data_IF_202460552852
#
_entry.id   IF_202460552852
#
_cell.length_a   1.000
_cell.length_b   1.000
_cell.length_c   1.000
_cell.angle_alpha   90.00
_cell.angle_beta   90.00
_cell.angle_gamma   90.00
#
_symmetry.space_group_name_H-M   'P 1'
#
loop_
_entity.id
_entity.type
_entity.pdbx_description
1 polymer ?
#
# COMPACT_ATOMS: atom_id res chain seq x y z
N UNK A 1 -1.02 3.35 -34.69
CA UNK A 1 -1.83 2.78 -34.25
C UNK A 1 -1.95 1.18 -33.49
N UNK A 2 -1.00 1.65 -32.75
CA UNK A 2 -0.56 0.38 -31.82
C UNK A 2 -1.79 -0.88 -31.56
N UNK A 3 -1.81 -2.29 -32.43
CA UNK A 3 -2.63 -3.40 -32.51
C UNK A 3 -2.56 -3.99 -31.03
N UNK A 4 -2.97 -4.28 -29.67
CA UNK A 4 -2.51 -4.91 -28.82
C UNK A 4 -3.77 -4.73 -28.04
N UNK A 5 -4.65 -6.15 -27.71
CA UNK A 5 -5.51 -6.36 -27.16
C UNK A 5 -6.94 -6.10 -27.47
N UNK A 6 -7.21 -5.95 -28.90
CA UNK A 6 -8.78 -5.04 -29.26
C UNK A 6 -9.39 -3.84 -28.82
N UNK A 7 -8.82 -3.17 -28.48
CA UNK A 7 -9.33 -2.07 -27.43
C UNK A 7 -8.63 -0.89 -28.67
N UNK A 8 -9.46 -0.32 -28.98
CA UNK A 8 -8.74 0.56 -30.13
C UNK A 8 -8.51 2.50 -28.79
N UNK A 9 -7.08 2.13 -28.74
CA UNK A 9 -6.41 2.81 -27.69
C UNK A 9 -6.36 4.63 -28.07
N UNK A 10 -7.72 5.26 -28.42
CA UNK A 10 -7.51 6.45 -29.03
C UNK A 10 -6.26 7.99 -28.67
N UNK A 11 -5.52 7.47 -27.08
CA UNK A 11 -4.07 7.88 -26.14
C UNK A 11 -3.32 7.34 -26.65
N UNK A 12 -2.22 7.62 -26.68
CA UNK A 12 -0.38 7.22 -26.49
C UNK A 12 -0.40 6.93 -25.03
N UNK A 13 0.25 6.14 -25.42
CA UNK A 13 0.96 5.22 -24.00
C UNK A 13 1.39 5.93 -22.91
N UNK A 14 1.42 7.11 -23.04
CA UNK A 14 2.29 8.36 -21.98
C UNK A 14 1.69 9.04 -21.65
N UNK A 15 -0.03 9.29 -22.36
CA UNK A 15 -1.28 10.29 -21.93
C UNK A 15 -2.10 8.93 -20.75
N UNK A 16 -1.96 7.96 -20.86
CA UNK A 16 -2.78 6.90 -20.08
C UNK A 16 -1.72 6.52 -18.81
N UNK A 17 -0.63 6.51 -19.27
CA UNK A 17 0.22 6.54 -17.71
C UNK A 17 0.15 8.15 -16.85
N UNK A 18 -0.06 9.19 -17.79
CA UNK A 18 0.10 10.36 -17.25
C UNK A 18 -0.96 10.03 -16.72
N UNK A 19 -2.11 10.00 -16.82
CA UNK A 19 -3.60 9.73 -16.25
C UNK A 19 -3.29 9.09 -15.37
N UNK A 20 -3.21 7.79 -15.50
CA UNK A 20 -3.49 6.81 -14.20
C UNK A 20 -2.35 6.89 -13.81
N UNK A 21 -1.10 7.44 -13.58
CA UNK A 21 -0.38 8.13 -12.07
C UNK A 21 -0.62 8.98 -11.42
N UNK A 22 -0.68 10.40 -12.54
CA UNK A 22 -1.54 11.44 -12.25
C UNK A 22 -2.97 11.01 -11.28
N UNK A 23 -3.93 10.50 -11.69
CA UNK A 23 -5.01 10.37 -10.98
C UNK A 23 -4.73 9.59 -9.40
N UNK A 24 -3.96 8.90 -9.47
CA UNK A 24 -3.40 7.90 -8.53
C UNK A 24 -2.60 8.71 -7.85
N UNK A 25 -1.77 9.54 -8.15
CA UNK A 25 -0.83 10.90 -7.20
C UNK A 25 -1.77 11.41 -6.97
N UNK A 26 -2.55 12.24 -7.52
CA UNK A 26 -3.38 13.27 -6.87
C UNK A 26 -4.39 12.75 -5.96
N UNK A 27 -5.09 11.54 -6.44
CA UNK A 27 -5.70 10.52 -4.86
C UNK A 27 -5.06 10.58 -3.58
N UNK A 28 -3.79 9.70 -4.14
CA UNK A 28 -3.03 9.76 -2.84
C UNK A 28 -2.34 10.91 -1.81
N UNK A 29 -2.60 12.52 -2.98
CA UNK A 29 -2.07 13.29 -2.37
C UNK A 29 -3.23 13.67 -1.63
N UNK A 30 -4.35 13.78 -2.19
CA UNK A 30 -5.89 14.05 -1.51
C UNK A 30 -6.49 13.53 -0.09
N UNK A 31 -6.53 12.32 -0.34
CA UNK A 31 -6.48 11.10 0.73
C UNK A 31 -5.66 10.77 1.50
N UNK A 32 -4.28 10.81 0.74
CA UNK A 32 -2.94 10.51 1.85
C UNK A 32 -3.04 8.80 2.29
N UNK A 33 -2.31 8.41 3.56
CA UNK A 33 -2.41 7.42 4.07
C UNK A 33 -3.91 7.22 4.41
N UNK A 34 -4.81 7.60 4.62
CA UNK A 34 -6.36 7.00 4.74
C UNK A 34 -6.66 5.77 3.64
N UNK A 35 -5.74 6.06 2.01
CA UNK A 35 -6.21 5.21 1.42
C UNK A 35 -5.85 3.71 1.64
N UNK A 36 -5.00 3.57 2.15
CA UNK A 36 -4.19 2.33 2.93
C UNK A 36 -4.79 2.25 4.00
N UNK A 37 -5.13 2.48 4.79
CA UNK A 37 -5.72 2.44 5.65
C UNK A 37 -7.72 1.83 5.83
N UNK A 38 -8.42 2.28 4.69
CA UNK A 38 -9.66 2.28 4.52
C UNK A 38 -10.22 1.66 3.16
N UNK A 39 -9.45 2.22 1.97
CA UNK A 39 -9.70 1.44 0.74
C UNK A 39 -8.91 0.50 0.09
N UNK A 40 -7.27 0.42 0.69
CA UNK A 40 -6.86 -0.90 0.04
C UNK A 40 -7.67 -2.37 0.16
N UNK A 41 -7.79 -3.08 -0.85
CA UNK A 41 -8.33 -4.24 -0.81
C UNK A 41 -7.23 -5.35 -0.38
N UNK A 42 -6.21 -5.10 -0.53
CA UNK A 42 -4.55 -5.90 0.26
C UNK A 42 -4.72 -5.64 1.90
N UNK A 43 -5.12 -4.44 2.20
CA UNK A 43 -5.63 -3.69 3.48
C UNK A 43 -7.12 -4.60 4.54
N UNK A 44 -7.74 -4.92 3.62
CA UNK A 44 -8.74 -5.76 3.64
C UNK A 44 -8.75 -6.92 3.98
N UNK A 45 -7.65 -7.86 3.19
CA UNK A 45 -7.23 -8.92 2.93
C UNK A 45 -6.67 -9.30 4.54
N UNK A 46 -5.62 -8.42 4.51
CA UNK A 46 -5.11 -8.72 5.71
C UNK A 46 -5.91 -8.74 7.46
N UNK A 47 -6.77 -7.68 7.24
CA UNK A 47 -7.54 -7.83 8.51
C UNK A 47 -8.56 -8.58 8.32
N UNK A 48 -9.02 -9.01 7.14
CA UNK A 48 -9.58 -10.88 7.33
C UNK A 48 -9.12 -11.77 7.79
N UNK A 49 -7.48 -12.08 7.28
CA UNK A 49 -6.72 -13.22 8.01
C UNK A 49 -6.79 -12.76 9.40
N UNK A 50 -6.62 -11.61 9.91
CA UNK A 50 -6.18 -11.34 11.00
C UNK A 50 -7.36 -11.64 11.98
N UNK A 51 -8.79 -11.38 11.44
CA UNK A 51 -10.23 -11.52 11.76
C UNK A 51 -10.35 -13.65 12.21
N UNK A 52 -9.81 -13.74 11.05
CA UNK A 52 -9.55 -15.67 11.00
C UNK A 52 -8.78 -16.09 12.04
N UNK A 53 -7.89 -15.70 12.42
CA UNK A 53 -6.57 -15.72 13.51
C UNK A 53 -7.23 -15.49 14.69
N UNK A 54 -8.07 -14.37 15.10
CA UNK A 54 -8.97 -14.39 16.22
C UNK A 54 -9.89 -15.65 16.27
N UNK A 55 -10.64 -15.85 15.04
CA UNK A 55 -11.55 -16.81 15.39
C UNK A 55 -10.83 -17.88 16.03
N UNK A 56 -9.39 -18.47 15.40
CA UNK A 56 -8.85 -19.73 15.91
C UNK A 56 -7.99 -19.29 17.37
N UNK A 57 -8.24 -18.19 18.04
CA UNK A 57 -7.93 -18.08 19.10
C UNK A 57 -6.45 -18.12 19.20
N UNK A 58 -5.87 -17.67 18.41
CA UNK A 58 -4.48 -17.83 18.26
C UNK A 58 -3.99 -16.07 18.58
N UNK A 59 -3.05 -15.74 19.86
CA UNK A 59 -2.35 -14.60 19.92
C UNK A 59 -1.73 -14.21 18.67
N UNK A 60 -1.73 -12.34 18.72
CA UNK A 60 -0.73 -12.12 17.50
C UNK A 60 0.76 -12.05 18.54
N UNK A 61 1.25 -11.61 17.55
CA UNK A 61 3.07 -10.91 17.90
C UNK A 61 3.02 -9.68 17.32
N UNK A 62 3.77 -8.98 18.45
CA UNK A 62 4.19 -7.54 18.35
C UNK A 62 5.37 -8.06 17.72
N UNK A 63 6.14 -6.65 16.57
CA UNK A 63 7.38 -6.56 16.37
C UNK A 63 8.15 -5.81 17.71
N UNK A 64 9.48 -6.45 17.90
CA UNK A 64 10.55 -5.48 18.73
C UNK A 64 10.35 -4.41 18.07
N UNK A 65 10.38 -2.90 18.82
CA UNK A 65 10.33 -1.60 18.27
C UNK A 65 11.36 -1.24 17.20
N UNK A 66 12.99 -1.81 17.24
CA UNK A 66 13.65 -1.49 16.77
C UNK A 66 13.47 -2.10 15.57
N UNK A 67 13.00 -3.37 15.03
CA UNK A 67 13.01 -4.37 14.38
C UNK A 67 11.59 -3.50 13.19
N UNK A 68 10.88 -3.37 13.83
CA UNK A 68 9.99 -2.47 13.17
C UNK A 68 10.41 -1.55 12.38
N UNK A 69 10.83 -0.21 12.54
CA UNK A 69 11.62 0.52 12.42
C UNK A 69 12.46 0.65 11.12
N UNK A 70 13.11 -0.58 11.80
CA UNK A 70 13.82 -1.63 9.84
C UNK A 70 12.90 -1.93 8.90
N UNK A 71 11.39 -2.47 9.65
CA UNK A 71 11.01 -2.74 8.24
C UNK A 71 10.44 -2.16 7.89
N UNK A 72 10.19 -0.26 8.27
CA UNK A 72 9.67 0.37 7.42
C UNK A 72 10.71 0.74 6.75
N UNK A 73 12.24 1.36 7.28
CA UNK A 73 13.04 1.62 6.28
C UNK A 73 13.02 0.55 5.16
N UNK A 74 13.26 -0.87 4.90
CA UNK A 74 13.27 -1.45 3.97
C UNK A 74 12.34 -0.56 2.97
N UNK A 75 10.99 -0.79 3.65
CA UNK A 75 10.19 -0.36 1.80
C UNK A 75 10.46 0.78 1.24
N UNK A 76 11.43 1.86 1.90
CA UNK A 76 11.84 3.13 1.07
C UNK A 76 12.89 2.82 0.44
N UNK A 77 13.73 1.69 0.80
CA UNK A 77 14.90 1.27 0.19
C UNK A 77 14.42 0.26 -1.22
N UNK A 78 13.45 -0.56 -1.13
CA UNK A 78 12.60 -1.27 -2.05
C UNK A 78 12.04 -0.41 -3.22
N UNK A 79 11.74 1.21 -2.75
CA UNK A 79 10.94 2.16 -3.29
C UNK A 79 11.97 2.46 -3.95
N UNK A 80 13.49 3.15 -3.34
CA UNK A 80 14.43 3.86 -4.73
C UNK A 80 14.48 2.48 -6.01
N UNK A 81 14.93 1.27 -5.57
CA UNK A 81 14.90 0.33 -6.47
C UNK A 81 14.35 0.39 -7.27
N UNK A 82 13.10 0.20 -6.92
CA UNK A 82 11.92 0.25 -8.11
C UNK A 82 11.93 1.46 -9.22
N UNK A 83 12.09 2.64 -8.04
CA UNK A 83 12.22 4.02 -9.09
C UNK A 83 13.47 3.83 -10.24
N UNK A 84 14.96 3.64 -9.15
CA UNK A 84 16.13 3.35 -9.89
C UNK A 84 15.99 1.90 -11.36
N UNK A 85 15.46 1.39 -11.20
CA UNK A 85 15.03 0.49 -12.66
C UNK A 85 14.15 1.03 -12.97
N UNK A 86 12.98 1.15 -12.70
CA UNK A 86 12.12 1.84 -13.76
C UNK A 86 12.32 3.04 -14.57
N UNK A 87 13.30 3.72 -13.94
CA UNK A 87 14.12 5.35 -14.91
C UNK A 87 14.91 4.40 -15.55
N UNK A 88 15.65 3.28 -15.12
CA UNK A 88 17.17 2.67 -16.12
C UNK A 88 16.15 1.89 -17.47
N UNK A 89 14.90 1.27 -17.22
CA UNK A 89 14.15 0.37 -18.25
C UNK A 89 13.80 1.07 -18.76
N UNK A 90 12.54 2.47 -18.49
CA UNK A 90 12.32 3.43 -18.96
C UNK A 90 12.90 4.55 -19.86
N UNK A 91 14.25 4.82 -19.44
CA UNK A 91 15.13 5.37 -20.19
C UNK A 91 15.79 4.64 -21.82
N UNK A 92 15.08 3.18 -21.31
CA UNK A 92 15.24 2.40 -22.67
C UNK A 92 14.28 2.77 -23.81
N UNK A 93 13.08 3.01 -23.47
CA UNK A 93 11.60 3.32 -23.89
C UNK A 93 11.75 4.45 -24.65
N UNK A 94 12.58 5.53 -24.05
CA UNK A 94 12.68 6.85 -24.69
C UNK A 94 13.71 7.26 -25.49
N UNK A 95 14.90 6.53 -24.92
CA UNK A 95 16.26 6.57 -26.37
C UNK A 95 16.01 5.87 -27.59
N UNK A 96 15.44 4.61 -27.21
CA UNK A 96 14.88 3.92 -28.57
C UNK A 96 16.15 3.18 -29.03
N UNK A 97 16.94 2.49 -27.60
CA UNK A 97 17.76 1.40 -28.15
C UNK A 97 17.86 0.43 -27.41
N UNK A 98 17.63 -0.97 -28.50
CA UNK A 98 17.75 -2.46 -28.33
C UNK A 98 18.83 -2.89 -27.13
N UNK A 99 18.93 -2.43 -25.99
CA UNK A 99 20.10 -3.21 -25.13
C UNK A 99 19.57 -4.63 -24.75
N UNK A 100 18.42 -4.81 -24.29
CA UNK A 100 17.80 -5.97 -23.78
C UNK A 100 16.74 -6.68 -24.93
N UNK A 101 16.51 -7.66 -25.76
CA UNK A 101 16.01 -8.58 -25.94
C UNK A 101 14.21 -8.32 -25.64
N UNK A 102 13.33 -7.64 -26.13
CA UNK A 102 12.00 -7.94 -25.40
C UNK A 102 11.19 -6.44 -25.10
N UNK A 103 12.08 -4.89 -25.19
CA UNK A 103 11.69 -3.87 -25.06
C UNK A 103 10.79 -3.53 -25.86
N UNK A 104 9.93 -3.79 -26.79
CA UNK A 104 9.38 -3.42 -28.35
C UNK A 104 7.86 -3.27 -27.57
N UNK A 105 7.66 -2.39 -28.33
CA UNK A 105 6.27 -1.71 -28.62
C UNK A 105 5.42 -2.85 -28.22
N UNK A 106 4.53 -3.42 -27.08
CA UNK A 106 3.79 -4.64 -27.25
C UNK A 106 4.48 -6.28 -26.40
N UNK A 107 5.61 -5.81 -26.32
CA UNK A 107 6.90 -7.09 -25.83
C UNK A 107 6.64 -6.94 -24.15
N UNK A 108 6.93 -8.16 -23.54
CA UNK A 108 7.01 -8.41 -22.09
C UNK A 108 7.61 -7.51 -21.26
N UNK A 109 8.71 -7.21 -21.75
CA UNK A 109 9.57 -6.33 -20.64
C UNK A 109 8.95 -5.55 -20.72
N UNK A 110 8.28 -4.42 -21.56
CA UNK A 110 7.65 -3.14 -22.21
C UNK A 110 6.61 -3.22 -20.92
N UNK A 111 5.48 -4.26 -20.95
CA UNK A 111 4.17 -4.62 -20.05
C UNK A 111 4.56 -4.72 -18.54
N UNK A 112 5.61 -5.36 -18.62
CA UNK A 112 5.52 -5.80 -16.83
C UNK A 112 6.34 -4.72 -16.57
N UNK A 113 7.34 -3.78 -16.75
CA UNK A 113 8.14 -2.84 -16.29
C UNK A 113 6.90 -1.44 -15.96
N UNK A 114 6.05 -1.44 -17.38
CA UNK A 114 5.08 -0.37 -17.49
C UNK A 114 4.11 -0.37 -15.73
N UNK A 115 4.24 -0.83 -14.96
CA UNK A 115 2.92 -0.99 -13.34
C UNK A 115 4.04 -1.98 -12.66
N UNK A 116 5.22 -1.28 -12.15
CA UNK A 116 5.95 -1.69 -11.46
C UNK A 116 5.67 -1.79 -10.05
N UNK A 117 4.84 -0.96 -8.96
CA UNK A 117 4.32 -1.24 -8.06
C UNK A 117 3.21 -2.46 -8.33
N UNK A 118 2.95 -3.03 -8.97
CA UNK A 118 1.68 -4.00 -9.29
C UNK A 118 2.25 -5.48 -9.15
N UNK A 119 4.01 -5.33 -9.68
CA UNK A 119 4.46 -6.61 -9.43
C UNK A 119 5.36 -6.72 -8.30
N UNK A 120 5.47 -5.83 -7.13
CA UNK A 120 5.71 -6.65 -6.54
C UNK A 120 4.72 -6.23 -5.07
N UNK A 121 3.62 -6.03 -5.41
CA UNK A 121 2.32 -6.21 -5.06
C UNK A 121 1.89 -7.87 -4.82
N UNK A 122 1.78 -8.29 -3.71
CA UNK A 122 1.66 -9.82 -3.33
C UNK A 122 0.04 -9.74 -3.64
N UNK A 123 -0.62 -8.85 -4.41
CA UNK A 123 -2.29 -8.47 -4.37
C UNK A 123 -2.41 -9.20 -4.95
N UNK A 124 -1.42 -9.07 -6.66
CA UNK A 124 -1.75 -9.57 -7.97
C UNK A 124 -2.30 -10.31 -8.29
N UNK A 125 -2.25 -11.95 -7.61
CA UNK A 125 -2.65 -13.22 -8.11
C UNK A 125 -4.20 -13.04 -7.34
N UNK A 126 -4.33 -12.26 -6.25
CA UNK A 126 -5.94 -12.24 -5.97
C UNK A 126 -6.57 -11.37 -6.94
N UNK A 127 -5.91 -10.42 -7.46
CA UNK A 127 -6.78 -9.51 -8.31
C UNK A 127 -6.93 -10.38 -9.87
N UNK A 128 -6.22 -11.06 -9.97
CA UNK A 128 -6.36 -11.50 -11.40
C UNK A 128 -7.21 -12.89 -11.42
N UNK A 129 -7.33 -13.34 -10.48
CA UNK A 129 -8.81 -14.35 -9.98
C UNK A 129 -10.35 -13.55 -9.71
N UNK A 130 -9.71 -12.62 -9.13
CA UNK A 130 -10.94 -12.02 -8.65
C UNK A 130 -11.54 -11.27 -10.28
N UNK A 131 -10.73 -10.89 -11.12
CA UNK A 131 -11.07 -10.40 -12.41
C UNK A 131 -11.70 -11.45 -13.91
N UNK A 132 -10.92 -12.24 -13.38
CA UNK A 132 -11.36 -13.77 -13.96
C UNK A 132 -12.80 -14.29 -14.03
N UNK A 133 -13.11 -14.29 -12.03
CA UNK A 133 -14.40 -14.32 -11.97
C UNK A 133 -15.71 -13.36 -11.53
N UNK A 134 -15.14 -12.47 -11.82
CA UNK A 134 -16.68 -11.62 -12.78
C UNK A 134 -16.38 -11.04 -14.07
N UNK A 135 -15.53 -11.77 -14.93
CA UNK A 135 -15.94 -12.02 -15.97
C UNK A 135 -15.25 -10.96 -16.85
N UNK A 136 -14.87 -10.40 -16.41
CA UNK A 136 -14.10 -8.94 -16.62
C UNK A 136 -12.96 -9.78 -17.55
N UNK A 137 -11.90 -10.27 -17.30
CA UNK A 137 -11.13 -11.01 -17.87
C UNK A 137 -11.62 -12.25 -18.46
N UNK A 138 -11.35 -12.59 -19.70
CA UNK A 138 -11.46 -14.21 -20.61
C UNK A 138 -10.84 -15.00 -19.96
N UNK A 139 -11.28 -16.22 -19.38
CA UNK A 139 -10.28 -17.61 -18.79
C UNK A 139 -9.52 -17.64 -19.81
N UNK A 140 -9.05 -17.61 -21.37
CA UNK A 140 -8.37 -17.51 -22.33
C UNK A 140 -6.76 -17.20 -22.22
N UNK A 141 -7.29 -16.31 -21.00
CA UNK A 141 -5.95 -15.38 -21.38
C UNK A 141 -4.55 -15.63 -19.81
N UNK A 142 -5.41 -16.19 -18.61
CA UNK A 142 -5.07 -17.12 -17.64
C UNK A 142 -4.22 -18.54 -18.28
N UNK A 143 -4.85 -19.05 -19.53
CA UNK A 143 -3.94 -20.25 -20.23
C UNK A 143 -3.06 -20.03 -21.22
N UNK A 144 -3.12 -18.36 -21.77
CA UNK A 144 -2.18 -18.11 -22.50
C UNK A 144 -0.94 -17.39 -22.59
N UNK A 145 -0.78 -16.95 -21.27
CA UNK A 145 0.54 -16.90 -19.97
C UNK A 145 1.33 -18.78 -20.18
N UNK A 146 0.18 -19.47 -20.08
CA UNK A 146 0.63 -21.25 -20.28
C UNK A 146 1.10 -21.78 -21.75
N UNK A 147 0.82 -21.11 -23.24
CA UNK A 147 1.27 -21.55 -24.29
C UNK A 147 2.10 -21.09 -25.29
N UNK A 148 2.96 -19.73 -25.07
CA UNK A 148 3.29 -18.63 -25.83
C UNK A 148 5.22 -18.84 -25.69
N UNK A 149 5.65 -18.23 -26.57
CA UNK A 149 7.54 -18.85 -26.20
C UNK A 149 7.89 -17.99 -25.02
N UNK A 150 7.15 -17.06 -24.56
CA UNK A 150 7.83 -16.10 -23.09
C UNK A 150 7.08 -17.15 -21.84
N UNK A 151 6.26 -18.35 -21.93
CA UNK A 151 5.89 -19.00 -21.03
C UNK A 151 6.89 -19.38 -19.55
N UNK A 152 8.00 -19.69 -19.50
CA UNK A 152 8.92 -20.27 -18.90
C UNK A 152 8.73 -19.00 -17.70
N UNK A 153 9.20 -17.80 -18.44
CA UNK A 153 9.65 -16.89 -17.76
C UNK A 153 8.25 -16.01 -16.59
N UNK A 154 7.16 -15.90 -17.56
CA UNK A 154 6.05 -15.60 -17.06
C UNK A 154 5.49 -16.84 -15.86
N UNK A 155 5.74 -17.98 -15.87
CA UNK A 155 5.75 -19.11 -15.01
C UNK A 155 6.01 -19.07 -13.67
N UNK A 156 7.98 -18.76 -13.86
CA UNK A 156 8.36 -18.67 -12.88
C UNK A 156 8.30 -17.06 -12.17
N UNK A 157 7.55 -16.36 -13.00
CA UNK A 157 7.56 -14.62 -12.22
C UNK A 157 6.01 -15.15 -11.22
N UNK A 158 5.15 -15.62 -12.25
CA UNK A 158 3.80 -16.15 -11.50
C UNK A 158 4.08 -17.18 -10.33
N UNK A 159 5.34 -17.80 -10.58
CA UNK A 159 5.10 -18.72 -9.39
C UNK A 159 6.32 -17.84 -8.26
N UNK A 160 7.16 -17.05 -8.33
CA UNK A 160 7.62 -16.24 -7.51
C UNK A 160 6.16 -15.46 -6.42
N UNK A 161 5.21 -14.61 -7.35
CA UNK A 161 4.34 -13.84 -6.64
C UNK A 161 3.62 -14.69 -5.91
N UNK A 162 3.24 -16.16 -6.12
CA UNK A 162 2.26 -16.84 -5.71
C UNK A 162 3.01 -16.68 -4.22
N UNK A 163 4.78 -17.43 -4.16
CA UNK A 163 5.21 -17.70 -3.20
C UNK A 163 5.14 -16.39 -2.03
N UNK A 164 5.63 -15.33 -2.63
CA UNK A 164 5.90 -13.70 -1.66
C UNK A 164 3.96 -13.94 -0.98
N UNK A 165 3.36 -13.99 -1.64
CA UNK A 165 1.65 -13.90 -1.49
C UNK A 165 1.80 -15.41 -0.05
N UNK A 166 1.98 -16.07 -0.46
CA UNK A 166 1.69 -17.08 0.78
C UNK A 166 2.55 -16.87 1.68
N UNK A 167 4.01 -16.58 1.63
CA UNK A 167 4.94 -15.96 2.93
C UNK A 167 4.40 -15.08 3.06
N UNK A 168 3.71 -13.79 2.58
CA UNK A 168 2.65 -12.54 3.26
C UNK A 168 1.63 -13.06 4.10
N UNK A 169 1.24 -13.86 3.57
CA UNK A 169 -0.37 -14.36 4.27
C UNK A 169 0.05 -15.07 5.02
N UNK A 170 1.30 -15.68 5.56
CA UNK A 170 1.87 -16.68 6.89
C UNK A 170 1.94 -14.90 7.96
N UNK A 171 2.71 -14.23 7.02
CA UNK A 171 3.50 -12.99 7.92
C UNK A 171 1.69 -12.23 8.72
N UNK A 172 0.76 -11.71 7.41
CA UNK A 172 -0.14 -11.71 7.91
C UNK A 172 -0.69 -12.04 8.76
N UNK A 173 -0.59 -13.62 9.73
CA UNK A 173 -1.36 -14.48 9.92
C UNK A 173 -0.66 -13.67 11.38
N UNK A 174 0.49 -13.82 11.48
CA UNK A 174 0.99 -13.84 12.63
C UNK A 174 1.46 -12.13 13.49
N UNK A 175 1.39 -11.39 12.26
CA UNK A 175 1.43 -9.91 12.63
C UNK A 175 1.11 -9.28 11.86
N UNK A 176 -0.11 -8.26 12.30
CA UNK A 176 -1.13 -7.22 11.80
C UNK A 176 -0.37 -6.15 10.89
N UNK A 177 -0.92 -6.38 9.84
CA UNK A 177 -0.74 -5.38 8.50
C UNK A 177 0.75 -5.58 8.31
N UNK A 178 1.49 -6.53 8.20
CA UNK A 178 2.93 -7.01 7.81
C UNK A 178 3.29 -6.19 6.54
N UNK A 179 2.85 -6.25 5.26
CA UNK A 179 2.92 -5.73 4.29
C UNK A 179 2.94 -4.28 4.47
N UNK A 180 1.78 -3.63 4.83
CA UNK A 180 1.47 -2.53 4.79
C UNK A 180 2.79 -1.52 5.18
N UNK A 181 3.67 -2.13 5.68
CA UNK A 181 4.50 -1.48 6.25
C UNK A 181 5.92 -1.60 5.33
N UNK A 182 5.95 -2.82 4.37
CA UNK A 182 7.01 -3.20 3.72
C UNK A 182 6.56 -2.16 2.55
N UNK A 183 5.57 -1.95 2.25
CA UNK A 183 4.80 -1.52 1.14
C UNK A 183 5.34 -0.07 0.13
N UNK A 184 5.92 -0.49 -0.77
CA UNK A 184 6.87 0.67 -1.87
C UNK A 184 5.91 1.79 -1.99
N UNK A 185 4.45 1.22 -2.38
CA UNK A 185 3.32 2.39 -2.90
C UNK A 185 3.19 3.37 -1.20
N UNK A 186 2.95 2.47 0.02
CA UNK A 186 2.81 3.36 0.88
C UNK A 186 4.16 4.63 1.95
N UNK A 187 5.43 3.82 1.50
CA UNK A 187 6.62 4.41 1.60
C UNK A 187 6.47 5.80 1.03
N UNK A 188 5.96 5.49 -0.76
CA UNK A 188 5.90 6.62 -1.54
C UNK A 188 4.93 7.83 -0.99
N UNK A 189 3.61 7.48 -0.62
CA UNK A 189 2.63 8.30 -0.09
C UNK A 189 3.40 8.86 0.94
N UNK A 190 4.24 8.16 1.90
CA UNK A 190 4.63 8.55 3.65
C UNK A 190 5.66 9.86 2.49
N UNK A 191 6.43 9.69 1.66
CA UNK A 191 7.53 10.28 1.74
C UNK A 191 6.83 11.95 0.87
N UNK A 192 5.34 11.35 0.23
CA UNK A 192 5.01 12.67 -0.48
C UNK A 192 4.09 13.76 1.17
N UNK A 193 4.01 13.02 1.97
CA UNK A 193 3.17 13.53 2.98
C UNK A 193 4.18 13.98 4.14
N UNK A 194 6.02 13.53 3.99
CA UNK A 194 6.67 14.51 5.00
C UNK A 194 6.75 15.52 3.69
N UNK A 195 6.41 15.90 2.76
CA UNK A 195 7.16 17.16 2.13
C UNK A 195 6.00 18.46 2.88
N UNK A 196 6.52 19.38 3.26
CA UNK A 196 5.70 20.38 3.78
C UNK A 196 4.87 20.98 2.86
N UNK A 197 5.15 21.28 1.82
CA UNK A 197 3.71 21.78 0.86
C UNK A 197 2.72 20.97 0.72
N UNK A 198 3.25 19.82 0.46
CA UNK A 198 2.06 18.88 0.09
C UNK A 198 1.39 18.43 1.86
N UNK A 199 1.87 18.15 2.74
CA UNK A 199 1.06 18.36 4.25
C UNK A 199 0.35 19.18 4.36
N UNK A 200 0.18 20.50 3.85
CA UNK A 200 -0.74 21.09 3.84
C UNK A 200 -2.50 20.78 3.03
N UNK A 201 -2.12 20.27 2.31
CA UNK A 201 -3.15 19.51 1.16
C UNK A 201 -3.62 18.16 1.55
N UNK A 202 -3.08 17.37 2.86
CA UNK A 202 -3.55 16.33 3.48
C UNK A 202 -4.37 16.75 4.49
N UNK A 203 -5.60 17.09 4.23
CA UNK A 203 -6.36 17.52 5.60
C UNK A 203 -7.01 16.79 6.34
N UNK A 204 -6.68 15.17 6.48
CA UNK A 204 -6.75 14.56 7.45
C UNK A 204 -5.09 14.77 8.92
N UNK A 205 -5.72 15.20 9.67
CA UNK A 205 -4.94 15.27 10.80
C UNK A 205 -5.13 14.14 11.98
N UNK A 206 -4.45 13.72 12.79
CA UNK A 206 -4.34 13.21 14.00
C UNK A 206 -3.95 13.59 15.16
N UNK A 207 -4.96 14.50 16.22
CA UNK A 207 -4.53 15.52 17.06
C UNK A 207 -4.48 14.95 18.64
N UNK A 208 -3.82 14.78 19.53
CA UNK A 208 -3.27 14.66 20.65
C UNK A 208 -3.49 15.50 21.69
N UNK A 209 -4.28 15.25 22.60
CA UNK A 209 -5.31 16.75 23.37
C UNK A 209 -4.22 16.26 25.10
N UNK A 210 -2.82 17.11 25.16
CA UNK A 210 -2.12 16.66 26.65
C UNK A 210 -2.78 16.46 27.57
N UNK A 211 -3.86 17.62 27.83
CA UNK A 211 -4.13 17.55 29.46
C UNK A 211 -5.32 16.24 29.70
N UNK A 212 -5.69 15.71 28.52
CA UNK A 212 -6.77 14.47 28.19
C UNK A 212 -6.19 13.56 28.41
N UNK A 213 -4.94 13.10 28.49
CA UNK A 213 -4.18 11.87 28.08
C UNK A 213 -3.15 11.48 29.34
N UNK A 214 -3.38 10.42 29.41
CA UNK A 214 -2.95 10.01 30.84
C UNK A 214 -1.66 8.84 30.42
N UNK A 215 -1.39 8.81 29.62
CA UNK A 215 -0.42 7.55 28.89
C UNK A 215 -0.83 6.28 28.89
N UNK A 216 -2.32 6.05 29.01
CA UNK A 216 -2.37 4.24 29.15
C UNK A 216 -2.20 3.21 28.46
N UNK A 217 -1.26 3.96 27.10
CA UNK A 217 -0.64 2.97 26.22
C UNK A 217 -1.35 1.87 25.59
N UNK A 218 -3.10 2.04 25.68
CA UNK A 218 -3.63 1.68 24.75
C UNK A 218 -3.34 1.72 23.17
N UNK A 219 -3.55 3.44 22.88
CA UNK A 219 -3.00 3.24 21.43
C UNK A 219 -1.71 2.88 20.64
N UNK A 220 -0.84 2.45 21.57
CA UNK A 220 0.35 1.36 21.14
C UNK A 220 -0.05 0.14 20.90
N UNK A 221 -0.80 -0.67 21.74
CA UNK A 221 -1.05 -2.10 21.79
C UNK A 221 -2.18 -2.34 20.69
N UNK A 222 -3.24 -1.22 20.58
CA UNK A 222 -4.05 -1.31 19.20
C UNK A 222 -3.48 -1.29 17.89
N UNK A 223 -2.63 -0.21 17.86
CA UNK A 223 -1.68 0.16 16.52
C UNK A 223 -1.49 -1.11 15.71
N UNK A 224 -2.18 -1.07 14.44
CA UNK A 224 -1.53 -2.21 13.57
C UNK A 224 0.08 -2.71 12.95
N UNK A 225 0.17 -0.91 12.80
CA UNK A 225 1.88 -0.75 12.53
C UNK A 225 2.37 -0.10 13.64
N UNK A 226 2.30 -0.41 14.99
CA UNK A 226 3.18 -0.10 15.71
C UNK A 226 3.81 1.22 15.86
N UNK A 227 2.78 2.34 15.36
CA UNK A 227 3.47 3.75 15.61
C UNK A 227 3.78 4.49 16.84
N UNK A 228 4.43 4.12 17.25
CA UNK A 228 5.24 4.44 18.84
C UNK A 228 4.86 6.30 19.47
N UNK A 229 5.36 7.12 18.29
CA UNK A 229 5.12 8.41 18.43
C UNK A 229 3.53 8.89 18.53
N UNK A 230 2.43 8.26 18.61
CA UNK A 230 1.22 8.28 19.46
C UNK A 230 1.24 8.40 20.43
N UNK A 231 1.88 7.27 21.70
CA UNK A 231 2.12 7.45 22.67
C UNK A 231 3.13 8.53 23.12
N UNK A 232 4.30 8.50 22.71
CA UNK A 232 5.74 9.07 23.22
C UNK A 232 5.36 10.45 23.28
N UNK A 233 4.44 11.27 22.00
CA UNK A 233 4.54 12.46 22.40
C UNK A 233 3.63 13.45 22.80
N UNK A 234 3.63 14.32 23.81
CA UNK A 234 3.23 15.11 24.74
C UNK A 234 1.87 15.18 24.03
N UNK A 235 1.68 16.13 23.40
CA UNK A 235 0.30 17.12 22.49
C UNK A 235 0.73 17.40 21.47
N UNK A 236 -0.79 17.82 20.45
CA UNK A 236 -0.41 18.39 19.08
C UNK A 236 -0.70 17.45 18.27
N UNK A 237 0.04 17.87 16.95
CA UNK A 237 -0.44 16.76 15.61
C UNK A 237 0.69 15.45 15.58
N UNK A 238 -0.06 14.71 15.81
CA UNK A 238 0.47 13.13 16.05
C UNK A 238 0.45 12.35 14.72
N UNK A 239 0.35 13.04 13.45
CA UNK A 239 0.65 12.31 12.48
C UNK A 239 1.77 11.87 11.99
N UNK A 240 2.01 10.70 11.90
CA UNK A 240 3.48 10.16 11.41
C UNK A 240 3.61 10.00 10.18
N UNK A 241 4.44 9.93 9.74
CA UNK A 241 4.23 8.95 7.80
C UNK A 241 4.39 7.32 8.19
N UNK A 242 4.18 7.36 9.56
CA UNK A 242 4.27 5.57 9.35
C UNK A 242 2.64 5.75 9.85
N UNK A 243 1.79 6.67 10.12
CA UNK A 243 0.36 6.18 10.46
C UNK A 243 -0.51 5.83 9.21
N UNK A 244 -1.34 5.01 9.41
CA UNK A 244 -2.09 4.58 8.22
C UNK A 244 -3.05 5.37 8.25
N UNK A 245 -3.88 6.15 9.53
CA UNK A 245 -4.99 6.80 9.50
C UNK A 245 -6.20 5.87 9.77
N UNK A 246 -6.14 4.99 10.39
CA UNK A 246 -6.63 3.76 10.57
C UNK A 246 -8.23 4.04 11.74
N UNK A 247 -7.47 4.90 12.59
CA UNK A 247 -8.29 5.75 13.47
C UNK A 247 -9.07 4.85 14.61
N UNK A 248 -8.02 3.52 14.95
CA UNK A 248 -8.06 2.48 15.94
C UNK A 248 -8.08 2.63 17.26
N UNK A 249 -6.87 3.94 17.20
CA UNK A 249 -6.55 4.34 18.35
C UNK A 249 -7.64 5.83 18.84
N UNK A 250 -8.61 6.12 18.12
CA UNK A 250 -9.46 6.89 18.90
C UNK A 250 -10.27 6.22 19.12
N UNK A 251 -10.79 5.18 18.30
CA UNK A 251 -11.82 4.32 18.63
C UNK A 251 -11.33 3.63 20.31
N UNK A 252 -10.77 3.22 20.47
CA UNK A 252 -9.99 2.19 21.03
C UNK A 252 -9.08 3.21 22.37
N UNK A 253 -9.07 4.51 22.48
CA UNK A 253 -8.92 5.70 23.56
C UNK A 253 -9.51 5.79 24.89
N UNK A 254 -9.80 5.07 25.94
CA UNK A 254 -10.76 5.23 26.92
C UNK A 254 -10.99 6.09 27.58
N UNK A 255 -10.32 7.89 27.44
CA UNK A 255 -10.44 8.77 27.45
C UNK A 255 -10.96 9.93 26.67
N UNK A 256 -12.54 10.52 27.03
CA UNK A 256 -12.95 10.87 25.93
C UNK A 256 -12.38 12.35 25.73
N UNK A 257 -12.11 12.03 24.43
CA UNK A 257 -11.84 13.58 23.19
C UNK A 257 -10.48 14.14 23.74
N UNK A 258 -9.23 13.08 23.77
CA UNK A 258 -7.93 12.55 24.26
C UNK A 258 -7.12 12.55 22.85
N UNK A 259 -8.11 11.84 21.98
CA UNK A 259 -7.78 11.88 20.72
C UNK A 259 -8.58 12.36 19.34
N UNK A 260 -8.33 13.30 18.66
CA UNK A 260 -9.09 13.90 17.78
C UNK A 260 -8.63 13.64 16.36
N UNK A 261 -9.60 13.31 15.45
CA UNK A 261 -9.34 13.43 14.11
C UNK A 261 -9.88 14.56 13.58
N UNK A 262 -9.23 15.77 12.82
CA UNK A 262 -9.54 16.99 12.09
C UNK A 262 -9.54 16.48 10.68
N UNK A 263 -10.55 16.91 9.87
CA UNK A 263 -10.71 16.97 8.87
C UNK A 263 -10.43 18.78 8.30
N UNK A 264 -9.52 19.22 7.69
CA UNK A 264 -10.01 20.82 6.81
C UNK A 264 -10.53 21.23 8.13
N UNK A 265 -9.37 21.38 9.62
CA UNK A 265 -9.84 21.90 10.71
C UNK A 265 -11.19 21.36 11.38
N UNK A 266 -11.96 21.08 11.02
CA UNK A 266 -13.21 20.65 11.72
C UNK A 266 -12.72 19.28 11.70
N UNK A 267 -13.57 19.42 13.60
CA UNK A 267 -13.09 17.68 14.49
C UNK A 267 -14.36 17.04 13.85
N UNK A 268 -13.55 15.37 12.65
CA UNK A 268 -14.54 14.47 12.80
C UNK A 268 -15.47 13.71 13.61
N UNK A 269 -14.06 12.93 14.19
CA UNK A 269 -13.89 11.58 15.05
C UNK A 269 -13.46 12.43 16.38
N UNK A 270 -13.74 12.06 17.67
CA UNK A 270 -13.18 12.01 18.65
C UNK A 270 -13.07 10.78 19.80
N UNK A 271 -12.59 10.51 19.98
CA UNK A 271 -12.41 9.20 21.42
C UNK A 271 -13.85 9.61 22.69
N UNK A 272 -14.08 8.47 22.35
CA UNK A 272 -15.31 8.41 23.46
C UNK A 272 -14.77 7.60 24.88
N UNK A 273 -15.05 7.62 26.22
CA UNK A 273 -15.48 6.94 26.95
C UNK A 273 -16.35 5.85 26.58
N UNK A 274 -15.97 4.40 26.69
CA UNK A 274 -16.12 3.11 26.31
C UNK A 274 -16.78 2.43 28.22
N UNK A 275 -16.29 3.02 29.25
CA UNK A 275 -16.51 2.66 30.41
C UNK A 275 -17.96 2.96 31.33
N UNK A 276 -18.38 4.23 30.14
CA UNK A 276 -19.56 5.00 30.46
C UNK A 276 -20.96 4.29 29.44
#
# INVERSE_FOLDING_TARGET
TGRGWGVDYVSSGIMRLAVVFGSVILLSVLLGKFFCGWICPFGLYQDLISRLRKALKIEHRNFSDSFNEKFHQLGYVILALIIILSVIFGSQAIAGTQLVPGTEEGGFVYTYFSVPFCQVCPMKPLCVMLQASVGLMKPEWLVESTTGDFYQLGFYLTSLNLFVLGLVTVAAFFYRRAWCRLCPLGALIALFNRFPPFKRFSGIRLEKVEEKCTKCGVCKRVCPTQVNEVYEEKGGDVTTSNCLLCMRCVEMCPYEDALRVKLAGKTVLKSRNWLE
#
